data_IF_071221420743
#
_entry.id   IF_071221420743
#
_cell.length_a   1.000
_cell.length_b   1.000
_cell.length_c   1.000
_cell.angle_alpha   90.00
_cell.angle_beta   90.00
_cell.angle_gamma   90.00
#
_symmetry.space_group_name_H-M   'P 1'
#
loop_
_entity.id
_entity.type
_entity.pdbx_description
1 polymer ?
#
# COMPACT_ATOMS: atom_id res chain seq x y z
N UNK A 1 -0.86 -12.55 -12.68
CA UNK A 1 -0.76 -12.91 -11.60
C UNK A 1 0.12 -11.85 -10.73
N UNK A 2 1.56 -11.96 -10.97
CA UNK A 2 2.57 -11.31 -10.58
C UNK A 2 2.46 -9.75 -10.08
N UNK A 3 1.85 -8.78 -11.56
CA UNK A 3 1.23 -7.80 -10.69
C UNK A 3 0.26 -7.41 -9.70
N UNK A 4 -0.85 -8.45 -9.77
CA UNK A 4 -1.69 -8.28 -9.14
C UNK A 4 -1.20 -8.90 -7.49
N UNK A 5 -0.65 -9.38 -7.65
CA UNK A 5 0.00 -9.68 -6.20
C UNK A 5 0.75 -8.55 -5.30
N UNK A 6 1.99 -8.16 -6.35
CA UNK A 6 2.71 -6.78 -6.09
C UNK A 6 1.81 -5.70 -5.97
N UNK A 7 0.94 -5.31 -6.39
CA UNK A 7 -0.75 -4.28 -6.23
C UNK A 7 -1.18 -4.95 -4.72
N UNK A 8 -1.74 -6.01 -4.17
CA UNK A 8 -2.10 -6.21 -3.11
C UNK A 8 -1.23 -6.30 -2.04
N UNK A 9 -0.10 -6.28 -2.48
CA UNK A 9 1.07 -6.29 -1.31
C UNK A 9 1.24 -4.61 -0.61
N UNK A 10 1.16 -4.26 -1.71
CA UNK A 10 1.53 -1.95 -1.59
C UNK A 10 0.31 -2.06 -1.03
N UNK A 11 -0.89 -1.89 -1.53
CA UNK A 11 -1.87 -1.51 -0.95
C UNK A 11 -2.20 -1.86 0.40
N UNK A 12 -1.62 -3.54 1.23
CA UNK A 12 -1.84 -4.03 2.26
C UNK A 12 -0.89 -3.37 2.93
N UNK A 13 0.85 -2.68 2.70
CA UNK A 13 1.36 -2.46 3.57
C UNK A 13 1.04 -0.73 3.65
N UNK A 14 0.79 -0.31 2.89
CA UNK A 14 -0.05 1.11 2.79
C UNK A 14 -0.85 1.51 4.05
N UNK A 15 -1.75 0.69 4.08
CA UNK A 15 -3.21 0.16 4.80
C UNK A 15 -2.23 -0.14 6.25
N UNK A 16 -1.57 -0.89 6.58
CA UNK A 16 -1.00 -1.06 7.38
C UNK A 16 -0.20 0.01 8.24
N UNK A 17 0.17 1.21 6.94
CA UNK A 17 1.56 2.29 7.85
C UNK A 17 0.46 3.35 8.66
N UNK A 18 -0.95 3.34 7.80
CA UNK A 18 -1.72 4.49 7.98
C UNK A 18 -2.82 3.58 9.55
N UNK A 19 -3.28 2.57 9.58
CA UNK A 19 -3.98 2.09 10.31
C UNK A 19 -3.10 1.65 11.87
N UNK A 20 -1.82 1.48 12.18
CA UNK A 20 -1.12 1.04 13.05
C UNK A 20 -0.95 1.48 14.07
N UNK A 21 -0.91 3.22 13.77
CA UNK A 21 -0.82 4.08 15.43
C UNK A 21 -2.22 4.22 15.45
N UNK A 22 -3.36 3.89 15.33
CA UNK A 22 -4.74 3.81 15.52
C UNK A 22 -4.63 2.14 16.32
N UNK A 23 -3.88 1.51 15.99
CA UNK A 23 -3.62 -0.09 16.70
C UNK A 23 -2.90 0.23 17.97
N UNK A 24 -2.04 1.08 18.03
CA UNK A 24 -1.27 1.23 19.04
C UNK A 24 -0.92 2.33 20.22
N UNK A 25 -2.03 3.49 19.34
CA UNK A 25 -2.29 4.63 20.59
C UNK A 25 -3.73 3.91 21.46
N UNK A 26 -4.69 3.23 20.17
CA UNK A 26 -5.93 3.22 21.11
C UNK A 26 -6.19 1.96 21.93
N UNK A 27 -5.29 0.69 20.69
CA UNK A 27 -6.10 -0.49 21.64
C UNK A 27 -4.49 -1.27 22.23
N UNK A 28 -3.32 -0.76 22.34
CA UNK A 28 -1.99 -0.70 22.97
C UNK A 28 -1.44 -1.99 22.16
N UNK A 29 -1.54 -1.66 21.13
CA UNK A 29 -1.53 -3.17 20.07
C UNK A 29 0.29 -2.62 19.41
N UNK A 30 1.53 -3.59 19.75
CA UNK A 30 2.57 -3.46 19.32
C UNK A 30 3.05 -4.04 18.06
N UNK A 31 4.02 -3.18 17.22
CA UNK A 31 4.27 -3.83 15.86
C UNK A 31 5.66 -4.44 16.40
N UNK A 32 5.35 -6.37 15.83
CA UNK A 32 5.88 -7.26 15.91
C UNK A 32 7.05 -7.72 14.63
N UNK A 33 7.97 -7.58 15.16
CA UNK A 33 9.16 -7.73 13.96
C UNK A 33 10.22 -8.75 14.59
N UNK A 34 10.73 -10.04 13.48
CA UNK A 34 11.58 -11.16 14.17
C UNK A 34 10.80 -11.28 15.60
N UNK A 35 10.25 -12.18 15.96
CA UNK A 35 9.80 -12.41 17.34
C UNK A 35 9.83 -11.48 19.09
N UNK A 36 10.32 -10.44 18.57
CA UNK A 36 10.25 -8.88 19.10
C UNK A 36 8.78 -7.95 19.24
N UNK A 37 8.59 -7.36 20.18
CA UNK A 37 7.64 -6.46 20.14
C UNK A 37 7.85 -4.98 20.46
N UNK A 38 7.60 -3.88 19.24
CA UNK A 38 8.23 -2.91 19.75
C UNK A 38 6.61 -2.02 19.85
N UNK A 39 7.01 -0.86 20.55
CA UNK A 39 6.45 0.43 20.69
C UNK A 39 7.09 1.41 19.82
N UNK A 40 6.89 2.22 18.82
CA UNK A 40 7.08 3.15 18.32
C UNK A 40 6.72 4.71 19.03
N UNK A 41 7.94 5.34 18.58
CA UNK A 41 7.39 6.75 19.23
C UNK A 41 6.85 8.16 19.15
N UNK A 42 6.59 8.68 19.52
CA UNK A 42 5.56 9.41 18.93
C UNK A 42 5.93 10.04 17.54
N UNK A 43 6.92 10.62 17.33
CA UNK A 43 6.86 11.07 15.77
C UNK A 43 7.39 10.29 14.74
N UNK A 44 8.02 8.82 15.49
CA UNK A 44 7.71 7.56 14.41
C UNK A 44 6.15 7.48 13.99
N UNK A 45 5.41 7.41 14.92
CA UNK A 45 3.58 7.19 14.43
C UNK A 45 3.64 8.25 13.05
N UNK A 46 3.47 9.34 13.72
CA UNK A 46 3.32 10.12 12.52
C UNK A 46 4.12 10.40 10.99
N UNK A 47 5.47 9.88 10.98
CA UNK A 47 6.61 8.84 9.93
C UNK A 47 5.52 7.92 9.09
N UNK A 48 5.14 6.86 9.94
CA UNK A 48 4.46 6.15 9.48
C UNK A 48 3.44 6.26 8.74
N UNK A 49 2.61 7.14 9.58
CA UNK A 49 1.20 7.44 8.65
C UNK A 49 1.83 8.15 7.31
N UNK A 50 2.61 9.09 7.14
CA UNK A 50 3.17 9.74 6.24
C UNK A 50 3.37 9.00 4.70
N UNK A 51 4.23 8.12 5.74
CA UNK A 51 4.79 6.71 4.47
C UNK A 51 3.58 6.22 3.89
N UNK A 52 2.87 5.55 4.89
CA UNK A 52 1.85 5.01 4.38
C UNK A 52 1.08 6.04 3.25
N UNK A 53 0.84 7.15 3.24
CA UNK A 53 -0.17 7.83 2.42
C UNK A 53 0.44 8.12 1.11
N UNK A 54 2.06 8.30 1.47
CA UNK A 54 3.04 8.47 0.23
C UNK A 54 2.91 7.08 -0.48
N UNK A 55 2.59 5.90 0.11
CA UNK A 55 3.14 4.86 -0.78
C UNK A 55 1.56 3.96 -1.47
N UNK A 56 0.49 4.50 -0.59
CA UNK A 56 -1.10 4.60 -1.31
C UNK A 56 -1.41 5.55 -2.53
N UNK A 57 -0.40 7.02 -2.82
CA UNK A 57 0.00 7.44 -4.01
C UNK A 57 0.45 6.98 -4.66
N UNK A 58 1.77 6.74 -4.45
CA UNK A 58 2.48 6.15 -5.82
C UNK A 58 1.66 4.45 -6.19
N UNK A 59 1.37 4.10 -5.50
CA UNK A 59 0.68 2.80 -5.84
C UNK A 59 -0.90 3.09 -6.68
N UNK A 60 -1.47 4.38 -6.77
CA UNK A 60 -2.29 4.84 -7.04
C UNK A 60 -1.74 5.19 -8.65
N UNK A 61 -0.73 5.93 -8.40
CA UNK A 61 0.00 6.28 -9.96
C UNK A 61 0.49 5.42 -10.92
N UNK A 62 0.89 4.15 -10.19
CA UNK A 62 1.14 2.84 -10.64
C UNK A 62 0.22 1.86 -12.11
N UNK A 63 -0.98 2.18 -10.20
CA UNK A 63 -2.17 1.73 -11.07
C UNK A 63 -2.81 2.00 -12.30
N UNK A 64 -2.61 3.47 -12.43
CA UNK A 64 -3.43 4.35 -13.48
C UNK A 64 -2.52 3.95 -14.64
N UNK A 65 -1.17 3.84 -14.47
CA UNK A 65 -0.33 3.37 -15.90
C UNK A 65 -0.33 2.63 -16.39
N UNK A 66 -0.88 1.35 -15.46
CA UNK A 66 -0.96 0.08 -15.67
C UNK A 66 -2.36 -0.93 -16.53
N UNK A 67 -3.56 0.25 -16.24
CA UNK A 67 -4.64 0.29 -16.22
C UNK A 67 -5.12 1.32 -17.97
N UNK A 68 -3.45 1.87 -18.56
CA UNK A 68 -4.17 2.92 -19.43
C UNK A 68 -2.88 1.75 -20.30
N UNK A 69 -2.25 1.00 -19.75
CA UNK A 69 -1.67 0.04 -20.61
C UNK A 69 -2.66 -1.33 -21.38
N UNK A 70 -3.09 -1.62 -20.25
CA UNK A 70 -4.60 -2.58 -20.12
C UNK A 70 -5.87 -1.71 -21.41
N UNK A 71 -6.28 -0.73 -21.24
CA UNK A 71 -6.77 -0.07 -22.18
C UNK A 71 -6.57 0.00 -23.58
N UNK A 72 -5.16 0.49 -23.71
CA UNK A 72 -4.80 0.33 -25.14
C UNK A 72 -4.82 -1.13 -25.62
N UNK A 73 -4.26 -2.03 -25.11
CA UNK A 73 -4.48 -3.64 -25.72
C UNK A 73 -5.89 -4.14 -25.95
N UNK A 74 -6.33 -3.69 -25.19
CA UNK A 74 -8.17 -4.15 -25.29
C UNK A 74 -8.90 -3.20 -26.77
N UNK A 75 -8.20 -1.78 -26.93
CA UNK A 75 -8.56 -1.12 -28.21
C UNK A 75 -8.14 -1.92 -29.56
N UNK A 76 -6.83 -2.14 -29.37
CA UNK A 76 -6.06 -2.89 -30.46
C UNK A 76 -6.49 -4.09 -30.87
N UNK A 77 -7.09 -5.33 -29.70
CA UNK A 77 -8.17 -6.23 -30.16
C UNK A 77 -9.13 -6.22 -30.38
N UNK A 78 -9.74 -5.17 -30.49
CA UNK A 78 -11.15 -4.54 -30.85
C UNK A 78 -11.57 -4.12 -32.20
N UNK A 79 -10.03 -3.57 -32.76
CA UNK A 79 -9.92 -2.66 -33.92
C UNK A 79 -9.33 -3.70 -35.10
N UNK A 80 -9.10 -5.18 -34.29
CA UNK A 80 -9.08 -6.60 -35.51
C UNK A 80 -10.08 -7.29 -35.42
N UNK A 81 -11.23 -7.55 -34.49
CA UNK A 81 -12.27 -8.32 -35.49
C UNK A 81 -13.16 -7.46 -35.45
#
# INVERSE_FOLDING_TARGET
TLYFSVFITLIALSLYGIVMPILQLGYDIPVNINNASYYLDGWMLFLVVIAGILLATVTMHVAKYVGQVHGALAKALLVRS
#
